data_IF_958611118855
#
_entry.id   IF_958611118855
#
_cell.length_a   1.000
_cell.length_b   1.000
_cell.length_c   1.000
_cell.angle_alpha   90.00
_cell.angle_beta   90.00
_cell.angle_gamma   90.00
#
_symmetry.space_group_name_H-M   'P 1'
#
loop_
_entity.id
_entity.type
_entity.pdbx_description
1 polymer ?
#
# COMPACT_ATOMS: atom_id res chain seq x y z
N UNK A 1 -15.67 -3.34 -18.75
CA UNK A 1 -14.62 -2.53 -17.86
C UNK A 1 -14.00 -2.81 -16.37
N UNK A 2 -13.87 -3.94 -16.05
CA UNK A 2 -13.00 -4.28 -14.55
C UNK A 2 -12.36 -2.72 -14.51
N UNK A 3 -13.04 -2.30 -12.63
CA UNK A 3 -12.69 -1.28 -12.17
C UNK A 3 -11.43 -1.56 -11.34
N UNK A 4 -10.44 -1.58 -11.90
CA UNK A 4 -9.02 -1.80 -10.98
C UNK A 4 -8.74 -0.35 -10.21
N UNK A 5 -8.57 -0.75 -8.78
CA UNK A 5 -8.10 0.31 -7.76
C UNK A 5 -6.88 0.65 -8.22
N UNK A 6 -6.02 1.56 -8.72
CA UNK A 6 -4.67 1.94 -8.73
C UNK A 6 -4.42 2.55 -7.21
N UNK A 7 -3.22 2.14 -6.99
CA UNK A 7 -2.78 2.19 -5.37
C UNK A 7 -0.99 2.26 -5.82
N UNK A 8 -0.39 3.50 -5.44
CA UNK A 8 0.41 3.89 -5.40
C UNK A 8 1.15 3.63 -4.36
N UNK A 9 2.56 2.41 -4.86
CA UNK A 9 3.03 1.87 -4.08
C UNK A 9 4.55 2.43 -3.62
N UNK A 10 4.85 2.76 -1.97
CA UNK A 10 5.64 3.74 -1.32
C UNK A 10 6.59 2.59 -0.66
N UNK A 11 7.53 2.53 -0.34
CA UNK A 11 8.62 2.51 0.31
C UNK A 11 9.18 3.46 1.26
N UNK A 12 9.07 3.17 2.73
CA UNK A 12 10.04 4.30 3.30
C UNK A 12 11.38 3.59 3.76
N UNK A 13 12.04 4.81 3.99
CA UNK A 13 13.57 4.46 3.76
C UNK A 13 14.08 3.25 5.03
N UNK A 14 14.66 2.39 3.88
CA UNK A 14 16.43 2.14 4.35
C UNK A 14 16.59 1.27 5.71
N UNK A 15 16.06 1.27 6.53
CA UNK A 15 16.74 0.76 8.32
C UNK A 15 16.27 -0.72 7.68
N UNK A 16 17.33 -1.17 8.13
CA UNK A 16 16.83 -3.17 8.44
C UNK A 16 15.29 -3.66 8.58
N UNK A 17 15.05 -4.33 7.01
CA UNK A 17 13.22 -4.71 7.37
C UNK A 17 13.40 -5.67 8.02
N UNK A 18 12.81 -5.30 9.53
CA UNK A 18 12.38 -6.51 10.15
C UNK A 18 11.71 -7.41 9.80
N UNK A 19 10.91 -7.35 8.78
CA UNK A 19 10.16 -8.38 8.05
C UNK A 19 10.15 -8.33 6.20
N UNK A 20 9.48 -9.14 5.82
CA UNK A 20 9.74 -9.67 4.35
C UNK A 20 8.91 -8.81 3.74
N UNK A 21 8.90 -7.33 3.64
CA UNK A 21 7.84 -6.20 3.34
C UNK A 21 7.70 -6.86 1.54
N UNK A 22 8.24 -7.24 0.52
CA UNK A 22 8.55 -7.60 -0.72
C UNK A 22 7.33 -8.94 -0.29
N UNK A 23 7.17 -9.90 0.72
CA UNK A 23 6.36 -11.22 0.65
C UNK A 23 5.33 -10.55 1.05
N UNK A 24 4.84 -9.88 1.76
CA UNK A 24 3.70 -8.76 2.28
C UNK A 24 3.00 -8.29 0.97
N UNK A 25 3.84 -7.72 0.25
CA UNK A 25 3.34 -6.85 -0.84
C UNK A 25 3.01 -8.20 -2.12
N UNK A 26 3.27 -9.11 -1.83
CA UNK A 26 3.38 -9.79 -3.04
C UNK A 26 1.80 -10.39 -2.59
N UNK A 27 1.61 -10.96 -1.62
CA UNK A 27 0.46 -11.57 -0.64
C UNK A 27 -0.82 -10.93 -0.90
N UNK A 28 -0.54 -9.83 -0.57
CA UNK A 28 -1.60 -8.28 -1.17
C UNK A 28 -1.84 -8.24 -2.47
N UNK A 29 -0.79 -8.46 -3.70
CA UNK A 29 -1.10 -8.38 -5.09
C UNK A 29 -1.67 -9.27 -5.34
N UNK A 30 -1.78 -10.56 -4.66
CA UNK A 30 -2.03 -11.99 -5.13
C UNK A 30 -3.55 -12.18 -5.13
N UNK A 31 -3.75 -11.63 -2.96
CA UNK A 31 -5.02 -11.90 -3.26
C UNK A 31 -5.92 -10.59 -3.57
N UNK A 32 -5.32 -9.49 -3.79
CA UNK A 32 -6.28 -8.56 -4.83
C UNK A 32 -6.29 -8.09 -6.00
N UNK A 33 -5.46 -9.34 -6.31
CA UNK A 33 -4.80 -9.32 -7.69
C UNK A 33 -6.50 -9.56 -9.26
N UNK A 34 -6.43 -8.17 -9.49
CA UNK A 34 -7.56 -8.06 -10.91
C UNK A 34 -8.50 -7.28 -9.73
N UNK A 35 -8.40 -6.94 -8.95
CA UNK A 35 -9.43 -6.11 -7.90
C UNK A 35 -8.64 -4.42 -7.84
N UNK A 36 -7.01 -4.65 -7.58
CA UNK A 36 -6.56 -3.50 -7.32
C UNK A 36 -4.99 -3.65 -8.33
N UNK A 37 -4.49 -2.72 -8.48
CA UNK A 37 -3.13 -2.40 -9.09
C UNK A 37 -2.11 -1.40 -8.55
N UNK A 38 -0.56 -2.01 -8.19
CA UNK A 38 0.08 -1.20 -7.82
C UNK A 38 0.94 -0.65 -8.48
N UNK A 39 1.10 0.63 -8.77
CA UNK A 39 1.13 1.67 -9.86
C UNK A 39 2.46 2.72 -8.74
N UNK A 40 3.36 3.51 -9.86
CA UNK A 40 3.99 4.44 -9.22
C UNK A 40 3.16 5.27 -8.24
N UNK A 41 3.44 5.61 -7.22
CA UNK A 41 2.80 6.71 -6.22
C UNK A 41 3.06 8.29 -6.99
N UNK A 42 3.72 8.48 -7.90
CA UNK A 42 3.66 9.79 -8.46
C UNK A 42 2.55 9.75 -9.99
N UNK A 43 2.31 8.56 -10.31
CA UNK A 43 1.19 8.24 -11.13
C UNK A 43 -0.05 9.50 -10.40
N UNK A 44 -0.61 10.28 -11.32
CA UNK A 44 -1.98 10.63 -11.00
C UNK A 44 -3.15 9.54 -10.56
N UNK A 45 -3.00 8.68 -11.21
CA UNK A 45 -3.85 7.87 -11.47
C UNK A 45 -3.99 6.60 -10.05
N UNK A 46 -3.19 6.97 -9.36
CA UNK A 46 -2.93 6.59 -8.45
C UNK A 46 -3.87 7.49 -7.15
N UNK A 47 -4.92 6.58 -6.94
CA UNK A 47 -6.33 6.84 -5.93
C UNK A 47 -5.82 6.54 -4.70
N UNK A 48 -4.97 5.76 -3.77
CA UNK A 48 -4.56 5.51 -2.72
C UNK A 48 -2.99 5.79 -2.83
N UNK A 49 -2.40 5.53 -1.54
CA UNK A 49 -1.03 5.78 -1.39
C UNK A 49 -0.51 4.64 -0.19
N UNK A 50 0.24 3.41 -0.78
CA UNK A 50 0.67 2.15 0.44
C UNK A 50 2.02 2.33 0.83
N UNK A 51 2.17 2.92 2.11
CA UNK A 51 3.66 3.05 2.56
C UNK A 51 4.05 2.29 3.30
N UNK A 52 4.93 1.05 2.84
CA UNK A 52 5.50 0.13 3.80
C UNK A 52 6.65 1.14 4.77
N UNK A 53 6.23 1.04 5.75
CA UNK A 53 6.95 1.76 7.01
C UNK A 53 7.93 0.70 8.02
N UNK A 54 9.24 0.02 7.56
CA UNK A 54 9.52 -0.31 8.64
C UNK A 54 10.92 0.04 9.63
N UNK A 55 9.73 2.01 9.87
CA UNK A 55 10.18 2.39 11.20
C UNK A 55 9.14 3.24 11.59
N UNK A 56 9.58 3.88 13.03
CA UNK A 56 8.42 4.15 13.53
C UNK A 56 8.30 5.36 13.28
N UNK A 57 9.49 6.52 12.53
CA UNK A 57 9.73 7.52 12.69
C UNK A 57 9.12 8.19 11.03
N UNK A 58 9.03 7.10 10.29
CA UNK A 58 7.95 8.10 8.94
C UNK A 58 8.60 9.03 7.57
N UNK A 59 9.65 8.88 8.05
CA UNK A 59 10.84 9.94 7.54
C UNK A 59 10.60 9.96 6.03
N UNK A 60 9.12 9.11 5.16
CA UNK A 60 9.16 9.08 3.76
C UNK A 60 8.47 10.19 3.57
N UNK A 61 8.65 11.44 2.86
CA UNK A 61 7.81 12.86 2.67
C UNK A 61 6.98 11.95 1.44
N UNK A 62 5.71 12.41 2.62
CA UNK A 62 4.27 12.16 2.32
C UNK A 62 3.42 13.18 1.74
N UNK A 63 4.27 14.68 1.95
CA UNK A 63 3.52 15.39 1.92
C UNK A 63 2.77 15.58 0.22
N UNK A 64 3.92 15.09 -0.73
CA UNK A 64 3.34 15.10 -1.85
C UNK A 64 2.27 14.76 -2.29
N UNK A 65 1.45 13.52 -1.20
CA UNK A 65 0.42 12.40 -1.53
C UNK A 65 -0.69 12.91 -0.85
N UNK A 66 -0.87 14.03 0.23
CA UNK A 66 -1.75 14.79 1.00
C UNK A 66 -3.20 14.56 0.64
N UNK A 67 -2.82 14.89 -0.42
CA UNK A 67 -4.36 15.35 -1.81
C UNK A 67 -4.61 13.72 -1.43
N UNK A 68 -4.27 12.11 -1.22
CA UNK A 68 -4.82 11.25 -1.26
C UNK A 68 -4.74 10.31 -0.07
N UNK A 69 -5.69 9.68 0.05
CA UNK A 69 -5.73 8.66 1.74
C UNK A 69 -4.08 7.90 1.28
N UNK A 70 -3.44 8.07 2.45
CA UNK A 70 -2.25 7.25 2.73
C UNK A 70 -2.81 6.37 3.43
N UNK A 71 -2.02 4.88 3.42
CA UNK A 71 -2.52 3.92 4.16
C UNK A 71 -0.77 3.42 4.50
N UNK A 72 -0.39 3.46 5.71
CA UNK A 72 0.99 3.02 6.58
C UNK A 72 0.68 1.39 6.49
N UNK A 73 1.45 0.61 6.10
CA UNK A 73 1.26 -0.86 6.24
C UNK A 73 3.03 -1.17 7.27
N UNK A 74 2.97 -1.54 7.95
CA UNK A 74 4.14 -1.92 9.66
C UNK A 74 4.56 -2.96 9.93
N UNK A 75 3.18 -4.22 9.25
CA UNK A 75 3.31 -5.34 9.67
C UNK A 75 2.66 -6.07 8.94
N UNK A 76 2.47 -7.74 8.99
CA UNK A 76 1.47 -8.36 8.18
C UNK A 76 0.29 -8.70 8.45
N UNK A 77 -0.01 -8.23 9.86
CA UNK A 77 -1.54 -7.84 10.32
C UNK A 77 -2.23 -6.76 9.69
N UNK A 78 -1.56 -5.14 9.85
CA UNK A 78 -2.01 -4.28 8.89
C UNK A 78 -1.95 -5.20 7.28
N UNK A 79 -1.47 -5.00 6.80
CA UNK A 79 -1.71 -5.97 5.27
C UNK A 79 -2.89 -6.64 5.41
N UNK A 80 -3.10 -7.79 5.91
CA UNK A 80 -4.07 -8.62 6.07
C UNK A 80 -5.34 -7.81 6.83
N UNK A 81 -5.13 -7.06 7.50
CA UNK A 81 -6.49 -6.23 7.70
C UNK A 81 -7.01 -4.96 6.91
N UNK A 82 -5.98 -4.52 5.61
CA UNK A 82 -6.36 -3.91 4.56
C UNK A 82 -6.89 -4.80 3.94
N UNK A 83 -6.76 -5.71 3.22
CA UNK A 83 -6.62 -6.72 2.31
C UNK A 83 -8.11 -7.08 2.41
N UNK A 84 -8.67 -7.72 4.13
CA UNK A 84 -10.12 -7.74 3.96
C UNK A 84 -11.26 -6.16 3.91
N UNK A 85 -10.31 -5.46 4.38
CA UNK A 85 -11.10 -4.27 4.20
C UNK A 85 -11.81 -4.22 3.23
N UNK A 86 -10.51 -4.06 1.70
CA UNK A 86 -10.64 -3.65 0.59
C UNK A 86 -12.08 -4.91 0.20
N UNK A 87 -11.75 -6.41 0.53
CA UNK A 87 -12.86 -7.30 0.14
C UNK A 87 -14.21 -6.93 0.60
N UNK A 88 -13.97 -6.14 1.77
CA UNK A 88 -15.23 -5.93 2.38
C UNK A 88 -16.07 -4.54 2.05
N UNK A 89 -15.16 -3.36 1.43
CA UNK A 89 -15.98 -2.53 1.10
C UNK A 89 -17.07 -2.33 -0.15
N UNK A 90 -17.32 -3.61 -0.42
CA UNK A 90 -17.77 -3.88 -1.83
C UNK A 90 -19.29 -4.04 -1.35
N UNK A 91 -19.85 -3.66 -0.24
CA UNK A 91 -20.92 -3.46 -0.01
C UNK A 91 -22.07 -1.99 -0.41
#
# INVERSE_FOLDING_TARGET
>A
MSKVLRIGLKYCGGCSPCYDRVGTVNRIKEELGGMIEFVSPEREEAKSVLVISGCKTACADISLFSDRPIRFISSEDDASVWIEEMKRGKQ
#
